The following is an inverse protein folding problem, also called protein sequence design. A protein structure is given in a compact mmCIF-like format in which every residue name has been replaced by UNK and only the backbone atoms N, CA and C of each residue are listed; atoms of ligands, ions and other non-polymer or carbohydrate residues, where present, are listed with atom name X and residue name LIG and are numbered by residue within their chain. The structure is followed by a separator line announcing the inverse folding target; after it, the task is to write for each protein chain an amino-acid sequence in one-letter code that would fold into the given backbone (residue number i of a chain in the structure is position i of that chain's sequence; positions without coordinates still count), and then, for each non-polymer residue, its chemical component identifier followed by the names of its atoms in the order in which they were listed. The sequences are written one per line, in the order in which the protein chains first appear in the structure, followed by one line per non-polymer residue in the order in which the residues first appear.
data_IF_361438767730
#
_entry.id   IF_361438767730
#
_cell.length_a   1.000
_cell.length_b   1.000
_cell.length_c   1.000
_cell.angle_alpha   90.00
_cell.angle_beta   90.00
_cell.angle_gamma   90.00
#
_symmetry.space_group_name_H-M   'P 1'
#
loop_
_entity.id
_entity.type
_entity.pdbx_description
1 polymer ?
#
# COMPACT_ATOMS: atom_id res chain seq x y z
N UNK A 1 -18.91 -13.36 30.72
CA UNK A 1 -20.01 -12.89 29.27
C UNK A 1 -20.65 -13.93 28.65
N UNK A 2 -22.04 -12.75 28.64
CA UNK A 2 -22.94 -13.76 28.42
C UNK A 2 -23.54 -14.45 27.42
N UNK A 3 -23.89 -15.97 27.35
CA UNK A 3 -24.05 -16.44 26.02
C UNK A 3 -24.78 -15.88 25.28
N UNK A 4 -25.82 -15.09 25.05
CA UNK A 4 -26.57 -14.08 24.11
C UNK A 4 -25.65 -13.70 23.23
N UNK A 5 -25.15 -13.43 23.93
CA UNK A 5 -23.92 -12.07 23.36
C UNK A 5 -23.01 -12.51 22.12
N UNK A 6 -22.49 -13.76 22.75
CA UNK A 6 -21.88 -14.73 22.12
C UNK A 6 -22.58 -15.42 20.62
N UNK A 7 -23.63 -16.02 20.73
CA UNK A 7 -24.24 -16.10 19.51
C UNK A 7 -24.73 -15.32 18.93
N UNK A 8 -25.01 -14.27 19.26
CA UNK A 8 -25.26 -12.55 18.30
C UNK A 8 -24.41 -12.40 17.61
N UNK A 9 -23.00 -12.16 17.96
CA UNK A 9 -21.60 -12.19 17.08
C UNK A 9 -21.35 -13.43 16.51
N UNK A 10 -21.72 -14.35 16.66
CA UNK A 10 -21.34 -15.18 15.68
C UNK A 10 -22.50 -15.77 14.47
N UNK A 11 -23.75 -15.14 14.69
CA UNK A 11 -24.76 -15.35 13.82
C UNK A 11 -24.32 -13.75 12.92
N UNK A 12 -23.89 -12.84 13.38
CA UNK A 12 -23.41 -12.03 12.53
C UNK A 12 -22.27 -12.09 11.60
N UNK A 13 -21.32 -12.79 12.55
CA UNK A 13 -20.05 -13.23 11.51
C UNK A 13 -20.52 -14.29 10.54
N UNK A 14 -21.30 -15.55 10.68
CA UNK A 14 -21.74 -16.37 9.69
C UNK A 14 -22.57 -15.52 8.40
N UNK A 15 -23.36 -14.45 8.81
CA UNK A 15 -24.02 -13.77 7.92
C UNK A 15 -22.98 -12.75 7.06
N UNK A 16 -22.26 -12.24 7.33
CA UNK A 16 -21.19 -11.31 7.33
C UNK A 16 -20.23 -12.39 6.06
N UNK A 17 -19.89 -13.17 6.54
CA UNK A 17 -19.06 -14.68 5.62
C UNK A 17 -20.03 -15.06 4.79
N UNK A 18 -21.42 -15.12 5.11
CA UNK A 18 -22.24 -15.38 3.79
C UNK A 18 -22.34 -14.33 2.84
N UNK A 19 -22.55 -13.18 3.26
CA UNK A 19 -22.60 -11.50 2.33
C UNK A 19 -21.36 -11.86 1.59
N UNK A 20 -20.19 -11.46 2.11
CA UNK A 20 -18.75 -11.43 1.69
C UNK A 20 -17.80 -12.37 0.56
N UNK A 21 -18.78 -13.86 0.81
CA UNK A 21 -18.85 -14.84 -0.06
C UNK A 21 -19.05 -14.38 -1.56
N UNK A 22 -20.13 -13.28 -1.71
CA UNK A 22 -20.92 -13.85 -2.62
C UNK A 22 -20.47 -12.79 -3.75
N UNK A 23 -19.18 -11.95 -3.55
CA UNK A 23 -19.15 -10.87 -4.35
C UNK A 23 -19.68 -9.53 -5.31
N UNK A 24 -20.85 -9.97 -5.40
CA UNK A 24 -21.98 -9.13 -5.92
C UNK A 24 -22.83 -7.69 -5.77
N UNK A 25 -21.99 -7.59 -4.65
CA UNK A 25 -21.79 -5.95 -3.69
C UNK A 25 -21.01 -4.91 -4.92
N UNK A 26 -19.54 -5.59 -4.38
CA UNK A 26 -18.84 -4.74 -5.02
C UNK A 26 -18.73 -4.30 -6.72
N UNK A 27 -19.81 -5.24 -6.87
CA UNK A 27 -19.58 -5.30 -8.60
C UNK A 27 -20.35 -4.18 -9.20
N UNK A 28 -22.01 -4.27 -8.39
CA UNK A 28 -22.36 -3.03 -8.68
C UNK A 28 -21.84 -1.60 -8.25
N UNK A 29 -21.10 -1.22 -7.85
CA UNK A 29 -20.88 0.04 -7.07
C UNK A 29 -19.41 0.46 -8.13
N UNK A 30 -18.71 -0.79 -8.68
CA UNK A 30 -17.67 -0.71 -10.18
C UNK A 30 -18.43 -0.64 -10.83
N UNK A 31 -19.19 -1.40 -11.42
CA UNK A 31 -20.42 -0.83 -12.28
C UNK A 31 -21.27 0.41 -12.70
N UNK A 32 -21.47 1.26 -11.67
CA UNK A 32 -21.95 2.72 -11.93
C UNK A 32 -20.74 3.50 -11.66
N UNK A 33 -19.46 3.53 -10.98
CA UNK A 33 -18.16 4.17 -11.67
C UNK A 33 -17.83 4.01 -13.07
N UNK A 34 -18.25 2.89 -13.64
CA UNK A 34 -17.66 3.08 -15.43
C UNK A 34 -19.04 3.58 -16.52
N UNK A 35 -20.03 3.77 -15.80
CA UNK A 35 -21.26 4.65 -16.60
C UNK A 35 -21.95 3.84 -17.76
N UNK A 36 -21.58 2.51 -17.63
CA UNK A 36 -21.61 1.54 -19.04
C UNK A 36 -23.24 0.74 -18.30
N UNK A 37 -23.88 0.88 -17.32
CA UNK A 37 -24.81 0.03 -16.98
C UNK A 37 -26.36 -0.03 -16.38
N UNK A 38 -26.48 1.89 -15.56
CA UNK A 38 -27.27 2.68 -15.08
C UNK A 38 -28.67 3.81 -15.54
N UNK A 39 -29.66 2.87 -15.52
CA UNK A 39 -30.16 4.16 -16.36
C UNK A 39 -30.33 5.40 -14.82
N UNK A 40 -30.73 6.29 -15.76
CA UNK A 40 -31.15 7.67 -14.49
C UNK A 40 -31.32 7.27 -13.35
N UNK A 41 -32.61 6.54 -13.30
CA UNK A 41 -33.44 6.24 -11.92
C UNK A 41 -32.31 5.02 -10.96
N UNK A 42 -31.52 4.32 -11.46
CA UNK A 42 -30.89 3.78 -10.37
C UNK A 42 -29.46 4.40 -10.00
N UNK A 43 -28.89 5.67 -10.76
CA UNK A 43 -28.12 6.82 -10.54
C UNK A 43 -28.61 7.04 -9.68
N UNK A 44 -29.83 7.78 -9.83
CA UNK A 44 -30.03 8.76 -8.99
C UNK A 44 -30.74 7.97 -7.26
N UNK A 45 -31.32 6.72 -7.50
CA UNK A 45 -31.28 6.11 -6.33
C UNK A 45 -29.86 5.85 -5.13
N UNK A 46 -29.16 5.00 -6.09
CA UNK A 46 -27.45 5.30 -5.49
C UNK A 46 -27.16 6.04 -4.65
N UNK A 47 -27.10 7.50 -5.60
CA UNK A 47 -27.35 8.87 -4.77
C UNK A 47 -27.89 9.32 -3.95
N UNK A 48 -29.11 8.81 -3.35
CA UNK A 48 -29.95 9.23 -2.40
C UNK A 48 -29.81 8.49 -1.62
N UNK A 49 -29.40 7.11 -1.65
CA UNK A 49 -29.06 5.67 -0.56
C UNK A 49 -27.72 6.25 0.22
N UNK A 50 -26.72 6.93 -0.75
CA UNK A 50 -25.33 7.39 0.06
C UNK A 50 -25.84 8.94 0.81
N UNK A 51 -26.40 9.68 0.44
CA UNK A 51 -27.23 11.03 1.33
C UNK A 51 -27.85 10.18 2.74
N UNK A 52 -28.72 9.25 2.22
CA UNK A 52 -29.24 8.81 3.77
C UNK A 52 -28.55 8.45 4.41
N UNK A 53 -27.63 7.37 3.91
CA UNK A 53 -26.00 6.92 4.88
C UNK A 53 -25.41 8.06 5.85
N UNK A 54 -25.19 9.29 4.82
CA UNK A 54 -24.15 10.28 5.18
C UNK A 54 -25.29 10.91 6.54
N UNK A 55 -26.44 11.30 6.23
CA UNK A 55 -27.17 11.75 6.94
C UNK A 55 -27.37 10.64 8.40
N UNK A 56 -27.72 9.68 8.10
CA UNK A 56 -27.28 8.70 9.36
C UNK A 56 -26.48 8.53 10.15
N UNK A 57 -25.13 8.56 9.42
CA UNK A 57 -24.06 8.27 10.13
C UNK A 57 -23.78 9.30 11.62
N UNK A 58 -23.13 8.40 12.50
CA UNK A 58 -22.77 10.13 13.82
C UNK A 58 -21.32 10.68 13.49
N UNK A 59 -20.46 9.87 12.48
CA UNK A 59 -18.94 10.43 12.11
C UNK A 59 -18.84 10.21 11.01
N UNK A 60 -18.15 11.01 10.27
CA UNK A 60 -17.59 11.10 9.10
C UNK A 60 -16.18 10.99 9.07
N UNK A 61 -15.86 9.79 8.37
CA UNK A 61 -14.35 10.05 8.34
C UNK A 61 -14.57 10.11 6.72
N UNK A 62 -13.59 11.40 6.32
CA UNK A 62 -12.57 11.58 4.89
C UNK A 62 -11.65 10.65 4.55
N UNK A 63 -11.66 9.86 4.14
CA UNK A 63 -10.36 8.84 2.87
C UNK A 63 -10.06 9.23 1.89
N UNK A 64 -8.88 9.54 2.05
CA UNK A 64 -8.27 10.20 0.28
C UNK A 64 -7.10 9.31 0.18
N UNK A 65 -6.89 9.20 -1.44
CA UNK A 65 -6.19 8.45 -2.12
C UNK A 65 -5.92 8.95 -3.70
N UNK A 66 -4.24 8.78 -4.05
CA UNK A 66 -3.75 8.91 -5.02
C UNK A 66 -4.40 8.66 -6.30
N UNK A 67 -4.89 7.31 -6.12
CA UNK A 67 -5.40 6.48 -7.24
C UNK A 67 -6.93 6.76 -7.58
N UNK A 68 -7.19 6.90 -9.07
CA UNK A 68 -8.88 6.55 -9.28
C UNK A 68 -9.45 5.42 -8.98
N UNK A 69 -10.90 5.62 -8.77
CA UNK A 69 -11.94 4.21 -8.69
C UNK A 69 -11.68 3.41 -9.28
N UNK A 70 -11.82 1.93 -9.41
CA UNK A 70 -11.44 0.71 -10.16
C UNK A 70 -9.86 0.73 -10.49
N UNK A 71 -9.00 1.40 -9.71
CA UNK A 71 -7.26 0.88 -9.99
C UNK A 71 -7.47 -0.64 -9.25
N UNK A 72 -8.80 -0.82 -8.45
CA UNK A 72 -8.19 -2.55 -7.88
C UNK A 72 -8.03 -3.71 -9.03
N UNK A 73 -8.34 -3.61 -10.30
CA UNK A 73 -7.99 -4.47 -11.33
C UNK A 73 -6.59 -4.37 -11.52
N UNK A 74 -5.97 -3.17 -10.97
CA UNK A 74 -4.27 -3.37 -11.52
C UNK A 74 -3.84 -3.12 -10.67
N UNK A 75 -3.90 -2.57 -9.39
CA UNK A 75 -3.29 -2.22 -8.49
C UNK A 75 -4.82 -2.30 -6.94
N UNK A 76 -3.93 -3.31 -6.05
CA UNK A 76 -5.20 -3.78 -5.80
C UNK A 76 -5.28 -2.59 -3.93
N UNK A 77 -5.39 -1.32 -4.16
CA UNK A 77 -5.37 -0.79 -2.75
C UNK A 77 -7.49 -0.80 -2.28
N UNK A 78 -8.05 -1.16 -2.94
CA UNK A 78 -9.08 -1.77 -2.38
C UNK A 78 -10.16 -0.38 -1.40
N UNK A 79 -10.42 0.35 -2.18
CA UNK A 79 -10.95 1.74 -1.92
C UNK A 79 -12.38 1.41 -1.19
N UNK A 80 -12.79 0.79 -2.33
CA UNK A 80 -14.48 0.66 -1.97
C UNK A 80 -14.06 -0.36 -1.43
N UNK A 81 -13.95 -1.45 -0.88
CA UNK A 81 -14.11 -2.78 -0.34
C UNK A 81 -13.89 -2.36 1.05
N UNK A 82 -13.27 -1.36 1.42
CA UNK A 82 -12.93 -0.63 2.61
C UNK A 82 -14.06 0.55 2.80
N UNK A 83 -14.13 1.67 2.36
CA UNK A 83 -15.75 2.22 2.62
C UNK A 83 -16.66 1.01 3.01
N UNK A 84 -17.08 0.10 2.43
CA UNK A 84 -18.10 -0.69 2.55
C UNK A 84 -18.10 -1.85 4.14
N UNK A 85 -16.91 -2.07 4.04
CA UNK A 85 -16.31 -2.68 5.14
C UNK A 85 -16.89 -1.90 6.78
N UNK A 86 -15.92 -1.02 6.18
CA UNK A 86 -16.27 0.20 7.27
C UNK A 86 -17.56 0.51 7.69
N UNK A 87 -18.43 0.83 6.95
CA UNK A 87 -19.65 1.41 7.04
C UNK A 87 -20.45 -0.31 7.41
N UNK A 88 -20.18 -0.75 6.85
CA UNK A 88 -21.67 -2.44 7.67
C UNK A 88 -21.17 -2.30 8.96
N UNK A 89 -19.48 -2.77 9.28
CA UNK A 89 -19.12 -3.24 10.54
C UNK A 89 -19.26 -1.84 11.88
N UNK A 90 -19.40 -0.85 11.13
CA UNK A 90 -19.86 0.00 12.24
C UNK A 90 -21.40 0.02 12.37
N UNK A 91 -22.10 -0.51 11.81
CA UNK A 91 -23.60 -0.54 11.91
C UNK A 91 -24.22 0.85 11.09
N UNK A 92 -23.18 1.44 10.34
CA UNK A 92 -24.20 2.53 9.43
C UNK A 92 -23.27 3.63 10.87
N UNK A 93 -22.67 3.76 11.66
CA UNK A 93 -22.56 4.53 12.25
C UNK A 93 -21.38 5.62 11.79
N UNK A 94 -20.27 5.01 11.18
CA UNK A 94 -19.17 5.78 10.33
C UNK A 94 -19.96 6.09 8.59
N UNK A 95 -19.90 6.82 8.23
CA UNK A 95 -19.97 7.47 6.65
C UNK A 95 -18.15 7.57 6.13
N UNK A 96 -18.05 7.09 5.37
CA UNK A 96 -16.71 6.79 4.60
C UNK A 96 -16.42 7.80 3.28
N UNK A 97 -16.74 8.97 3.18
CA UNK A 97 -16.47 10.06 2.19
C UNK A 97 -15.29 9.91 1.51
N UNK A 98 -15.16 8.92 0.11
CA UNK A 98 -14.13 9.13 -0.71
C UNK A 98 -13.41 9.55 -1.24
N UNK A 99 -12.33 10.44 -1.43
CA UNK A 99 -11.46 11.08 -2.44
C UNK A 99 -10.65 10.85 -3.27
N UNK A 100 -11.17 9.76 -4.38
CA UNK A 100 -9.88 9.56 -5.19
C UNK A 100 -9.09 10.14 -5.76
N UNK A 101 -8.31 9.57 -6.78
CA UNK A 101 -7.49 10.16 -7.90
C UNK A 101 -6.68 11.37 -7.04
N UNK A 102 -6.49 11.82 -6.23
CA UNK A 102 -5.49 12.72 -5.85
C UNK A 102 -6.29 14.17 -5.43
N UNK A 103 -7.13 14.03 -5.71
CA UNK A 103 -8.38 15.22 -5.08
C UNK A 103 -7.79 15.84 -3.79
N UNK A 104 -7.44 15.34 -2.83
CA UNK A 104 -6.67 15.92 -1.24
C UNK A 104 -5.02 15.72 -1.59
N UNK A 105 -4.42 15.65 -2.63
CA UNK A 105 -3.02 14.82 -3.03
C UNK A 105 -2.45 13.69 -3.27
N UNK A 106 -1.31 13.32 -3.30
CA UNK A 106 -0.72 12.08 -3.10
C UNK A 106 0.45 11.65 -2.45
N UNK A 107 0.92 10.81 -2.10
CA UNK A 107 1.94 10.32 -1.12
C UNK A 107 2.16 11.32 0.41
N UNK A 108 3.39 11.67 0.71
CA UNK A 108 3.68 12.27 1.41
C UNK A 108 2.63 13.39 2.03
N UNK A 109 1.70 14.61 0.83
CA UNK A 109 1.29 15.48 1.21
C UNK A 109 -0.28 14.81 1.72
N UNK A 110 -0.64 13.28 1.67
CA UNK A 110 -1.89 12.82 2.07
C UNK A 110 -1.14 12.28 3.57
N UNK A 111 -0.11 11.98 4.29
CA UNK A 111 0.38 11.69 4.99
C UNK A 111 0.71 12.90 6.08
N UNK A 112 0.92 14.10 5.85
CA UNK A 112 0.82 15.18 6.43
C UNK A 112 -0.91 15.65 6.93
N UNK A 113 -1.19 15.34 6.39
CA UNK A 113 -2.91 15.78 5.92
C UNK A 113 -3.66 15.61 6.73
N UNK A 114 -3.47 13.43 7.04
CA UNK A 114 -4.17 12.83 8.28
C UNK A 114 -2.98 13.05 9.26
N UNK A 115 -1.55 13.72 9.74
CA UNK A 115 -1.11 13.74 10.59
C UNK A 115 -1.94 15.59 11.48
N UNK A 116 -2.50 16.01 10.49
CA UNK A 116 -2.93 17.80 10.82
C UNK A 116 -4.51 17.62 11.19
N UNK A 117 -4.91 16.41 10.82
CA UNK A 117 -6.68 16.00 11.28
C UNK A 117 -7.44 16.72 10.23
N UNK A 118 -6.94 17.34 8.85
CA UNK A 118 -8.07 17.93 7.94
C UNK A 118 -8.44 16.48 7.01
N UNK A 119 -8.09 15.42 7.05
CA UNK A 119 -8.54 14.18 6.73
C UNK A 119 -7.92 13.37 7.86
N UNK A 120 -9.31 12.13 8.05
CA UNK A 120 -9.47 11.26 8.76
C UNK A 120 -8.67 10.17 8.39
N UNK A 121 -8.66 9.97 6.85
CA UNK A 121 -8.04 8.53 6.52
C UNK A 121 -7.26 8.74 5.05
N UNK A 122 -5.87 8.31 5.24
CA UNK A 122 -5.55 8.30 3.46
C UNK A 122 -4.62 6.95 3.19
N UNK A 123 -4.65 6.64 2.35
CA UNK A 123 -3.60 5.67 1.40
C UNK A 123 -2.57 6.25 0.98
N UNK A 124 -1.42 5.69 1.28
CA UNK A 124 -0.23 6.07 0.77
C UNK A 124 1.01 5.08 0.80
N UNK A 125 1.88 4.47 0.27
CA UNK A 125 3.11 3.41 0.33
C UNK A 125 3.45 4.05 1.58
N UNK A 126 4.45 3.10 2.23
CA UNK A 126 5.22 3.08 3.09
C UNK A 126 6.67 4.52 2.93
N UNK A 127 7.03 4.12 2.26
CA UNK A 127 8.39 5.00 1.54
C UNK A 127 7.99 6.15 1.27
N UNK A 128 6.75 6.75 1.59
CA UNK A 128 6.00 8.37 1.50
C UNK A 128 5.80 8.44 2.97
N UNK A 129 5.73 7.59 3.37
CA UNK A 129 4.99 7.73 5.43
C UNK A 129 5.98 7.88 5.96
N UNK A 130 7.39 7.22 5.76
CA UNK A 130 8.20 6.81 6.49
C UNK A 130 9.01 8.42 6.72
N UNK A 131 8.96 9.82 6.06
CA UNK A 131 8.89 10.71 6.84
C UNK A 131 8.12 11.41 7.97
N UNK A 132 7.45 11.12 8.09
CA UNK A 132 5.90 10.94 9.14
C UNK A 132 5.85 10.33 10.31
N UNK A 133 6.31 9.00 10.12
CA UNK A 133 6.42 8.11 10.86
C UNK A 133 7.62 7.05 10.58
N UNK A 134 8.77 7.32 10.71
CA UNK A 134 9.99 6.63 10.62
C UNK A 134 10.55 5.30 10.88
N UNK A 135 9.74 4.61 12.09
CA UNK A 135 9.64 3.25 11.84
C UNK A 135 9.14 2.24 11.39
N UNK A 136 8.84 3.09 9.98
CA UNK A 136 7.92 2.15 9.16
C UNK A 136 8.71 2.08 8.05
N UNK A 137 9.70 3.08 7.73
CA UNK A 137 11.06 2.44 7.19
C UNK A 137 11.62 1.64 6.73
N UNK A 138 11.60 0.85 8.18
CA UNK A 138 12.08 -0.88 7.98
C UNK A 138 11.76 -1.66 7.34
N UNK A 139 10.65 -1.36 6.92
CA UNK A 139 10.11 -2.12 5.36
C UNK A 139 10.66 -2.27 4.07
N UNK A 140 11.16 -1.13 4.09
CA UNK A 140 12.23 -0.87 3.02
C UNK A 140 13.55 -1.21 2.91
N UNK A 141 13.98 -2.03 3.95
CA UNK A 141 15.37 -2.72 3.97
C UNK A 141 15.58 -3.95 3.46
N UNK A 142 16.39 -3.26 2.05
CA UNK A 142 16.06 -4.19 1.19
C UNK A 142 16.83 -5.70 1.22
N UNK A 143 15.86 -6.42 0.50
CA UNK A 143 15.85 -8.04 0.43
C UNK A 143 15.18 -8.40 1.77
N UNK A 144 14.43 -7.58 2.95
CA UNK A 144 14.38 -8.20 4.76
C UNK A 144 12.90 -8.81 4.68
N UNK A 145 11.87 -7.64 3.59
CA UNK A 145 10.51 -8.23 3.50
C UNK A 145 10.02 -8.28 1.96
N UNK A 146 11.07 -7.94 1.09
CA UNK A 146 11.20 -8.07 -0.46
C UNK A 146 9.55 -8.50 -1.06
N UNK A 147 9.69 -10.37 -0.45
CA UNK A 147 8.29 -10.41 -0.93
C UNK A 147 7.50 -10.58 -0.39
N UNK A 148 6.09 -10.68 -1.02
CA UNK A 148 4.35 -10.34 -0.52
C UNK A 148 4.28 -11.45 0.76
N UNK A 149 4.89 -12.58 0.78
CA UNK A 149 4.65 -13.42 2.04
C UNK A 149 5.00 -12.72 3.12
N UNK A 150 6.60 -12.89 3.05
CA UNK A 150 7.66 -11.84 4.36
C UNK A 150 6.96 -10.35 4.90
N UNK A 151 6.74 -9.84 3.78
CA UNK A 151 5.87 -8.71 4.43
C UNK A 151 4.56 -8.64 4.98
N UNK A 152 3.37 -10.24 4.62
CA UNK A 152 2.66 -9.86 5.44
C UNK A 152 2.90 -10.88 6.66
N UNK A 153 3.67 -11.71 6.75
CA UNK A 153 3.93 -12.62 7.63
C UNK A 153 4.71 -11.06 9.33
N UNK A 154 5.39 -10.17 8.41
CA UNK A 154 5.22 -8.77 9.13
C UNK A 154 4.92 -8.46 10.19
N UNK A 155 4.16 -7.94 9.05
CA UNK A 155 3.27 -6.73 9.00
C UNK A 155 2.02 -7.66 10.25
N UNK A 156 1.52 -8.38 10.01
CA UNK A 156 0.57 -9.23 10.84
C UNK A 156 0.61 -9.73 12.38
N UNK A 157 2.05 -9.81 12.33
CA UNK A 157 2.70 -10.50 13.99
C UNK A 157 2.62 -9.31 14.71
N UNK A 158 2.48 -10.36 15.93
CA UNK A 158 2.21 -9.72 17.18
C UNK A 158 3.66 -8.46 17.52
N UNK A 159 4.72 -8.85 16.75
CA UNK A 159 6.47 -8.44 17.30
C UNK A 159 5.96 -7.10 16.27
N UNK A 160 5.56 -6.94 15.16
CA UNK A 160 5.21 -5.80 14.52
C UNK A 160 4.15 -4.79 15.34
N UNK A 161 2.95 -5.55 15.95
CA UNK A 161 1.62 -4.70 16.82
C UNK A 161 2.57 -3.92 18.32
N UNK A 162 3.08 -4.81 18.42
CA UNK A 162 4.48 -4.71 20.06
C UNK A 162 5.44 -3.47 19.69
N UNK A 163 6.51 -3.45 18.71
CA UNK A 163 7.28 -3.02 18.64
C UNK A 163 7.18 -1.32 17.21
N UNK A 164 6.58 -1.60 16.61
CA UNK A 164 6.23 -0.96 15.31
C UNK A 164 4.65 0.37 15.59
N UNK A 165 3.67 -0.73 16.01
CA UNK A 165 2.55 0.27 15.95
C UNK A 165 2.66 1.29 16.70
N UNK A 166 3.02 1.31 18.37
CA UNK A 166 2.96 1.72 19.28
C UNK A 166 3.96 3.67 18.95
N UNK A 167 5.03 3.10 17.76
CA UNK A 167 5.88 4.47 17.85
C UNK A 167 4.91 5.36 15.96
N UNK A 168 4.15 4.14 15.58
CA UNK A 168 3.19 5.09 14.66
C UNK A 168 2.67 5.92 15.31
N UNK A 169 1.97 4.86 16.18
CA UNK A 169 0.72 6.15 17.02
C UNK A 169 1.26 7.30 17.76
N UNK A 170 2.53 7.24 18.21
CA UNK A 170 3.44 8.10 18.59
C UNK A 170 3.75 9.52 17.69
N UNK A 171 3.42 8.84 16.76
CA UNK A 171 3.78 10.39 15.01
C UNK A 171 2.18 10.86 15.15
N UNK A 172 1.43 10.41 15.78
CA UNK A 172 -0.18 11.03 15.72
C UNK A 172 -0.89 10.24 14.46
N UNK A 173 -0.51 8.78 14.35
CA UNK A 173 -1.37 8.21 13.50
C UNK A 173 -1.82 6.74 14.07
N UNK A 174 -2.84 6.24 13.17
CA UNK A 174 -2.95 4.84 13.42
C UNK A 174 -2.88 3.75 12.08
N UNK A 175 -2.11 3.27 12.14
CA UNK A 175 -2.09 1.91 10.93
C UNK A 175 -3.06 0.88 11.04
N UNK A 176 -4.18 1.30 9.92
CA UNK A 176 -5.25 0.68 10.17
C UNK A 176 -5.22 -0.12 8.74
N UNK A 177 -4.86 -0.70 8.12
CA UNK A 177 -3.96 -1.64 7.32
C UNK A 177 -3.15 -1.86 6.02
N UNK A 178 -2.27 -2.72 6.30
CA UNK A 178 -0.91 -2.84 4.97
C UNK A 178 -1.51 -3.42 4.17
N UNK A 179 -1.45 -2.94 3.12
CA UNK A 179 -1.76 -3.40 1.73
C UNK A 179 -0.59 -3.91 0.61
N UNK A 180 -0.73 -5.43 0.75
CA UNK A 180 0.20 -6.15 -0.67
C UNK A 180 -0.05 -5.72 -1.70
N UNK A 181 1.22 -5.31 -2.46
CA UNK A 181 0.80 -5.36 -4.07
C UNK A 181 1.79 -5.86 -4.44
N UNK A 182 2.72 -5.58 -4.69
CA UNK A 182 3.94 -6.76 -4.97
C UNK A 182 5.37 -6.27 -4.71
N UNK A 183 6.48 -6.31 -5.16
CA UNK A 183 7.77 -6.17 -5.12
C UNK A 183 8.14 -4.88 -6.12
N UNK A 184 8.77 -4.01 -5.37
CA UNK A 184 9.19 -2.94 -6.58
C UNK A 184 10.43 -3.29 -7.41
N UNK A 185 10.16 -2.67 -8.71
CA UNK A 185 10.90 -3.31 -9.74
C UNK A 185 11.98 -2.26 -10.10
N UNK A 186 13.01 -1.95 -11.25
CA UNK A 186 13.88 -0.49 -11.89
C UNK A 186 13.17 -0.53 -13.10
N UNK A 187 12.25 0.07 -13.20
CA UNK A 187 12.25 1.02 -14.54
C UNK A 187 12.46 1.94 -14.71
N UNK A 188 12.88 1.66 -16.38
CA UNK A 188 13.64 3.01 -17.23
C UNK A 188 13.24 3.78 -18.12
N UNK A 189 13.58 4.82 -18.17
CA UNK A 189 12.77 5.81 -18.76
C UNK A 189 12.97 5.40 -20.73
N UNK A 190 12.23 5.13 -21.68
CA UNK A 190 12.79 5.35 -23.15
C UNK A 190 13.49 6.18 -23.48
N UNK A 191 14.38 5.43 -24.02
CA UNK A 191 16.08 5.94 -24.10
C UNK A 191 17.30 5.71 -23.76
N UNK A 192 16.74 4.75 -22.29
CA UNK A 192 17.83 4.20 -21.76
C UNK A 192 18.11 2.61 -21.57
N UNK A 193 18.92 1.93 -21.30
CA UNK A 193 19.19 0.64 -21.68
C UNK A 193 18.31 0.06 -19.91
N UNK A 194 18.06 -1.48 -20.21
CA UNK A 194 17.60 -1.67 -19.24
C UNK A 194 19.09 -1.94 -18.11
N UNK A 195 18.64 -2.60 -17.24
CA UNK A 195 19.55 -2.34 -15.94
C UNK A 195 19.42 -3.93 -14.99
N UNK A 196 20.39 -4.71 -15.55
CA UNK A 196 20.29 -5.98 -14.95
C UNK A 196 21.37 -6.26 -13.62
N UNK A 197 22.65 -5.56 -13.84
CA UNK A 197 23.12 -5.74 -12.61
C UNK A 197 23.02 -4.52 -11.93
N UNK A 198 23.81 -4.38 -10.87
CA UNK A 198 23.89 -3.11 -9.67
C UNK A 198 25.20 -2.00 -10.99
N UNK A 199 26.05 -2.53 -11.79
CA UNK A 199 27.08 -2.39 -12.26
C UNK A 199 26.27 -1.15 -13.35
N UNK A 200 25.18 -1.50 -13.92
CA UNK A 200 24.22 -0.61 -14.58
C UNK A 200 23.84 0.74 -14.15
N UNK A 201 23.55 0.37 -12.78
CA UNK A 201 23.39 1.90 -11.98
C UNK A 201 24.25 3.00 -11.80
N UNK A 202 25.35 2.60 -12.29
CA UNK A 202 26.35 3.98 -12.43
C UNK A 202 25.93 5.14 -13.36
N UNK A 203 26.02 6.27 -12.62
CA UNK A 203 25.64 7.63 -13.20
C UNK A 203 24.09 7.92 -13.36
N UNK A 204 23.70 6.89 -13.35
CA UNK A 204 21.79 6.79 -13.51
C UNK A 204 21.15 7.56 -12.71
N UNK A 205 20.43 8.99 -12.63
CA UNK A 205 19.45 9.44 -11.99
C UNK A 205 18.25 8.97 -11.58
N UNK A 206 18.33 8.45 -10.10
CA UNK A 206 16.92 7.64 -10.00
C UNK A 206 16.58 8.44 -9.02
N UNK A 207 15.18 8.26 -9.48
CA UNK A 207 13.81 9.10 -8.25
C UNK A 207 13.26 7.81 -7.15
N UNK A 208 13.75 8.82 -6.23
CA UNK A 208 12.97 7.92 -4.92
C UNK A 208 11.94 8.60 -4.16
N UNK A 209 11.23 7.46 -3.56
CA UNK A 209 10.39 8.48 -2.68
C UNK A 209 11.09 9.08 -1.30
N UNK A 210 10.50 10.00 -0.75
CA UNK A 210 11.09 10.62 0.74
C UNK A 210 12.13 9.82 1.56
N UNK A 211 11.93 8.25 1.40
CA UNK A 211 12.32 7.10 2.06
C UNK A 211 14.24 7.23 2.47
N UNK A 212 14.67 7.64 3.16
CA UNK A 212 15.90 7.69 3.82
C UNK A 212 16.44 6.68 3.39
N UNK A 213 16.13 5.31 3.52
CA UNK A 213 16.78 3.78 3.26
C UNK A 213 16.15 3.71 1.94
N UNK A 214 15.55 4.26 1.12
CA UNK A 214 15.34 4.28 -0.47
C UNK A 214 16.73 4.77 -1.21
N UNK A 215 16.82 6.05 -0.57
CA UNK A 215 17.91 7.07 -0.83
C UNK A 215 19.71 6.17 -0.71
N UNK A 216 19.64 5.76 0.28
CA UNK A 216 20.68 5.03 0.93
C UNK A 216 20.74 3.94 0.13
N UNK A 217 19.54 2.92 -0.24
CA UNK A 217 19.93 2.16 -1.41
C UNK A 217 20.55 1.87 -2.15
N UNK A 218 19.73 2.88 -3.35
CA UNK A 218 20.38 3.14 -4.51
C UNK A 218 21.42 3.98 -5.21
N UNK A 219 22.10 4.56 -3.46
CA UNK A 219 23.54 5.07 -3.13
C UNK A 219 24.43 4.01 -3.02
N UNK A 220 23.74 2.92 -2.59
CA UNK A 220 24.64 1.77 -2.59
C UNK A 220 25.22 0.80 -3.59
N UNK A 221 23.86 0.80 -4.63
CA UNK A 221 24.09 0.02 -5.55
C UNK A 221 24.50 1.14 -6.87
N UNK A 222 25.23 2.08 -6.86
CA UNK A 222 26.14 2.47 -7.54
C UNK A 222 24.97 4.22 -8.30
N UNK A 223 23.71 4.36 -7.97
CA UNK A 223 22.95 5.43 -8.89
C UNK A 223 23.31 7.16 -8.14
N UNK A 224 22.51 7.63 -8.58
CA UNK A 224 22.43 9.14 -7.72
C UNK A 224 20.75 9.42 -7.63
N UNK A 225 20.26 8.71 -6.32
CA UNK A 225 19.04 8.86 -6.05
C UNK A 225 18.95 10.30 -5.70
N UNK A 226 17.32 10.84 -6.25
CA UNK A 226 17.25 12.11 -5.32
C UNK A 226 15.23 12.01 -5.33
N UNK A 227 14.88 12.48 -4.26
CA UNK A 227 13.71 12.43 -4.07
C UNK A 227 13.19 13.34 -4.95
N UNK A 228 11.75 12.65 -5.42
CA UNK A 228 10.70 13.38 -5.99
C UNK A 228 9.48 12.96 -5.71
N UNK A 229 8.77 14.01 -5.22
CA UNK A 229 6.89 13.42 -4.84
C UNK A 229 6.38 12.75 -5.73
N UNK A 230 5.91 11.75 -5.51
CA UNK A 230 4.98 11.08 -5.92
C UNK A 230 4.10 11.69 -7.67
N UNK A 231 3.18 12.74 -6.83
CA UNK A 231 2.57 13.19 -7.64
C UNK A 231 3.73 14.04 -8.88
N UNK A 232 4.33 14.47 -8.97
CA UNK A 232 5.94 14.85 -9.83
C UNK A 232 6.43 14.10 -10.54
N UNK A 233 6.05 12.73 -10.11
CA UNK A 233 7.11 11.94 -10.76
C UNK A 233 6.87 11.14 -12.46
N UNK A 234 5.78 11.32 -12.91
CA UNK A 234 5.72 11.31 -14.38
C UNK A 234 6.27 12.60 -14.87
N UNK A 235 5.87 13.74 -14.45
CA UNK A 235 6.58 14.56 -15.28
C UNK A 235 8.17 14.63 -15.07
N UNK A 236 8.76 14.12 -14.19
CA UNK A 236 9.91 14.15 -13.74
C UNK A 236 11.10 13.49 -14.77
N UNK A 237 10.71 12.17 -15.10
CA UNK A 237 10.66 11.01 -16.10
C UNK A 237 10.41 11.47 -17.33
N UNK A 238 9.31 12.14 -17.96
CA UNK A 238 9.05 13.00 -18.87
C UNK A 238 10.23 13.49 -19.47
N UNK A 239 10.14 14.22 -18.46
CA UNK A 239 11.40 15.93 -18.51
C UNK A 239 12.76 15.10 -18.57
N UNK A 240 13.20 13.83 -17.82
CA UNK A 240 14.78 13.53 -17.78
C UNK A 240 15.10 13.97 -16.76
N UNK A 241 14.54 14.60 -15.81
CA UNK A 241 15.38 15.26 -14.73
C UNK A 241 15.53 13.75 -13.47
N UNK A 242 15.04 12.71 -13.92
CA UNK A 242 15.10 11.34 -13.47
C UNK A 242 15.04 10.07 -15.18
N UNK A 243 16.01 9.56 -15.10
CA UNK A 243 16.41 8.56 -15.68
C UNK A 243 15.80 7.00 -15.37
N UNK A 244 15.47 6.78 -14.25
CA UNK A 244 14.88 5.41 -13.99
C UNK A 244 14.14 5.87 -12.29
N UNK A 245 12.94 5.08 -11.70
CA UNK A 245 12.56 5.08 -10.74
C UNK A 245 11.86 3.21 -10.55
N UNK A 246 11.81 2.68 -9.17
CA UNK A 246 11.36 1.86 -8.59
C UNK A 246 9.78 1.27 -8.14
N UNK A 247 8.64 2.15 -8.17
CA UNK A 247 7.95 1.30 -7.95
C UNK A 247 6.84 -0.31 -8.75
N UNK A 248 6.05 -0.75 -8.39
CA UNK A 248 5.59 -1.66 -8.75
C UNK A 248 4.81 -1.95 -10.37
N UNK A 249 4.89 -2.89 -10.66
CA UNK A 249 4.32 -2.87 -12.25
C UNK A 249 2.81 -2.41 -12.45
N UNK A 250 2.29 -2.93 -10.83
CA UNK A 250 1.06 -1.72 -10.80
C UNK A 250 0.75 -0.35 -10.92
N UNK A 251 1.50 0.24 -9.81
CA UNK A 251 1.51 1.39 -9.84
C UNK A 251 2.29 1.99 -11.36
N UNK A 252 3.26 1.52 -11.50
CA UNK A 252 3.78 1.66 -13.10
C UNK A 252 2.67 2.18 -13.83
N UNK A 253 1.88 0.97 -14.38
CA UNK A 253 0.75 1.01 -15.09
C UNK A 253 -0.69 2.12 -14.85
N UNK A 254 -1.01 2.11 -13.52
CA UNK A 254 -2.48 3.09 -12.82
C UNK A 254 -1.51 4.74 -13.00
N UNK A 255 -0.39 5.05 -13.22
CA UNK A 255 -0.20 5.77 -13.22
C UNK A 255 0.31 6.59 -14.62
N UNK A 256 0.30 5.62 -15.88
CA UNK A 256 0.32 5.81 -16.82
C UNK A 256 1.86 6.34 -17.47
N UNK A 257 2.85 5.50 -16.83
CA UNK A 257 3.86 5.04 -17.22
C UNK A 257 4.54 4.04 -18.34
N UNK A 258 3.81 3.82 -18.79
CA UNK A 258 3.50 2.64 -19.86
C UNK A 258 4.46 3.45 -21.37
N UNK A 259 3.73 4.44 -21.29
CA UNK A 259 3.87 5.15 -22.81
C UNK A 259 5.33 5.66 -22.29
N UNK A 260 5.92 6.13 -21.34
CA UNK A 260 7.20 6.47 -21.51
C UNK A 260 8.29 5.73 -20.62
N UNK A 261 8.42 4.72 -20.37
CA UNK A 261 9.07 3.56 -19.79
C UNK A 261 9.69 2.17 -20.98
N UNK A 262 10.91 2.13 -21.17
CA UNK A 262 11.20 0.87 -22.11
C UNK A 262 11.20 -0.42 -21.52
N UNK A 263 12.25 -0.24 -20.17
CA UNK A 263 12.63 -1.67 -19.65
C UNK A 263 12.40 -1.61 -18.46
N UNK A 264 12.12 -3.07 -17.58
CA UNK A 264 12.10 -2.90 -15.98
C UNK A 264 12.36 -4.32 -15.74
N UNK A 265 13.02 -3.87 -15.14
CA UNK A 265 13.62 -5.44 -14.45
C UNK A 265 13.25 -5.81 -12.75
N UNK A 266 13.27 -7.02 -12.69
CA UNK A 266 12.60 -7.15 -11.18
C UNK A 266 13.46 -7.99 -10.25
N UNK A 267 14.02 -6.72 -9.72
CA UNK A 267 15.06 -6.22 -8.47
C UNK A 267 14.60 -7.01 -7.66
N UNK A 268 13.42 -6.87 -7.04
CA UNK A 268 12.62 -7.52 -6.15
C UNK A 268 13.29 -6.87 -4.64
N UNK A 269 13.61 -5.66 -4.64
CA UNK A 269 14.63 -5.23 -3.70
C UNK A 269 14.07 -4.85 -2.03
N UNK A 270 12.43 -4.63 -2.79
CA UNK A 270 11.60 -3.98 -1.09
C UNK A 270 10.32 -3.85 -1.97
N UNK A 271 9.22 -4.13 -0.89
CA UNK A 271 7.69 -4.37 -1.45
C UNK A 271 7.10 -3.17 -1.72
N UNK A 272 6.39 -2.75 -2.53
CA UNK A 272 5.92 -1.87 -3.05
C UNK A 272 4.68 -1.70 -2.15
N UNK A 273 5.02 -1.58 -0.46
CA UNK A 273 3.85 -1.66 0.51
C UNK A 273 2.80 -0.09 0.59
N UNK A 274 1.95 -0.93 0.96
CA UNK A 274 0.99 0.65 1.17
C UNK A 274 0.31 0.32 2.57
N UNK A 275 -0.13 1.52 2.98
CA UNK A 275 -0.66 1.41 4.18
C UNK A 275 -2.25 2.65 4.24
N UNK A 276 -3.40 1.98 4.78
CA UNK A 276 -4.20 3.24 5.42
C UNK A 276 -3.97 3.74 6.39
N UNK A 277 -3.36 4.84 6.83
CA UNK A 277 -3.27 5.25 7.98
C UNK A 277 -4.45 6.47 8.09
N UNK A 278 -4.84 6.49 9.57
CA UNK A 278 -5.55 6.96 10.45
C UNK A 278 -5.17 8.73 11.39
N UNK A 279 -6.21 9.42 11.20
CA UNK A 279 -5.39 10.07 12.35
C UNK A 279 -5.84 9.88 13.61
N UNK A 280 -4.52 9.44 14.70
CA UNK A 280 -4.81 8.98 16.09
C UNK A 280 -5.77 9.38 16.78
N UNK A 281 -5.98 11.04 16.76
CA UNK A 281 -6.35 11.75 17.65
C UNK A 281 -8.08 11.63 17.91
N UNK A 282 -8.27 11.57 16.25
CA UNK A 282 -9.72 10.99 15.76
C UNK A 282 -10.02 9.90 15.76
N UNK A 283 -9.64 9.04 15.71
CA UNK A 283 -9.83 7.66 15.95
C UNK A 283 -9.91 7.31 17.12
N UNK A 284 -8.80 7.84 18.23
CA UNK A 284 -9.05 7.86 19.62
C UNK A 284 -10.21 8.44 20.51
N UNK A 285 -10.64 9.14 19.58
CA UNK A 285 -11.94 9.64 20.62
C UNK A 285 -13.64 9.69 19.65
N UNK A 286 -13.28 8.09 18.99
CA UNK A 286 -14.57 7.38 18.71
C UNK A 286 -14.85 6.64 20.05
N UNK A 287 -16.33 5.89 19.79
CA UNK A 287 -16.90 5.05 20.57
C UNK A 287 -15.87 3.63 20.19
N UNK A 288 -16.06 2.90 21.57
CA UNK A 288 -15.02 1.58 21.60
C UNK A 288 -15.32 0.60 20.53
N UNK A 289 -16.76 0.23 20.34
CA UNK A 289 -17.83 -0.29 19.16
C UNK A 289 -17.64 0.20 17.50
N UNK A 290 -17.64 1.77 17.68
CA UNK A 290 -16.80 2.20 16.44
C UNK A 290 -15.25 1.82 15.89
N UNK A 291 -14.45 2.13 16.33
CA UNK A 291 -13.04 1.36 16.84
C UNK A 291 -12.98 0.40 16.27
N UNK A 292 -14.06 -0.84 17.30
CA UNK A 292 -13.91 -2.17 16.64
C UNK A 292 -14.19 -2.59 15.44
N UNK A 293 -14.85 -1.74 14.83
CA UNK A 293 -16.00 -2.27 13.79
C UNK A 293 -14.76 -1.24 12.31
N UNK A 294 -14.32 -0.33 12.61
CA UNK A 294 -12.78 -0.37 11.67
C UNK A 294 -11.63 -0.65 11.57
N UNK A 295 -11.53 -1.17 12.84
CA UNK A 295 -10.52 -1.95 12.60
C UNK A 295 -11.04 -3.93 12.34
N UNK A 296 -11.44 -3.51 12.87
CA UNK A 296 -12.49 -5.21 11.79
C UNK A 296 -12.04 -5.05 10.27
N UNK A 297 -13.07 -4.07 9.55
CA UNK A 297 -13.06 -3.72 8.34
C UNK A 297 -11.29 -3.48 7.83
N UNK A 298 -10.42 -3.09 8.54
CA UNK A 298 -9.14 -2.69 7.78
C UNK A 298 -8.89 -4.54 7.84
N UNK A 299 -9.11 -5.43 8.85
CA UNK A 299 -8.39 -6.78 8.87
C UNK A 299 -9.08 -7.43 7.11
N UNK A 300 -10.47 -7.49 7.20
CA UNK A 300 -11.18 -8.18 6.11
C UNK A 300 -10.40 -7.57 4.87
N UNK A 301 -10.55 -6.13 5.10
CA UNK A 301 -10.25 -5.72 3.53
C UNK A 301 -8.46 -5.95 3.39
N UNK A 302 -7.47 -5.98 3.69
CA UNK A 302 -6.57 -7.10 3.54
C UNK A 302 -6.86 -8.00 3.47
N UNK A 303 -7.71 -9.30 3.71
CA UNK A 303 -7.89 -10.16 3.49
C UNK A 303 -7.71 -10.11 1.78
N UNK A 304 -9.11 -9.20 1.95
CA UNK A 304 -9.81 -9.54 0.36
C UNK A 304 -8.69 -8.99 -1.01
N UNK A 305 -7.79 -7.89 -0.31
CA UNK A 305 -7.03 -7.27 -0.96
C UNK A 305 -5.56 -8.43 -1.57
N UNK A 306 -5.37 -9.58 -0.39
CA UNK A 306 -4.60 -11.00 -1.02
C UNK A 306 -4.92 -11.22 -2.18
N UNK A 307 -6.31 -11.70 -2.07
CA UNK A 307 -6.62 -12.76 -3.37
C UNK A 307 -6.74 -12.01 -4.32
N UNK A 308 -6.80 -10.38 -4.56
CA UNK A 308 -6.14 -9.86 -6.15
C UNK A 308 -5.10 -9.39 -6.76
N UNK A 309 -3.97 -9.97 -5.43
CA UNK A 309 -2.87 -9.26 -5.81
C UNK A 309 -2.28 -10.00 -7.25
N UNK A 310 -2.22 -11.22 -7.20
CA UNK A 310 -1.72 -12.02 -8.44
C UNK A 310 -2.38 -11.71 -10.00
N UNK A 311 -3.47 -11.38 -9.75
CA UNK A 311 -4.81 -11.03 -11.13
C UNK A 311 -4.25 -9.14 -11.67
N UNK A 312 -4.19 -8.13 -10.72
CA UNK A 312 -3.32 -6.90 -10.69
C UNK A 312 -2.35 -7.44 -11.24
N UNK A 313 -1.07 -7.62 -10.35
CA UNK A 313 -0.29 -8.45 -11.33
C UNK A 313 -0.05 -8.12 -12.66
N UNK A 314 -0.84 -9.73 -13.19
CA UNK A 314 -1.37 -10.38 -14.30
C UNK A 314 -1.61 -8.66 -15.47
N UNK A 315 -2.50 -8.37 -15.18
CA UNK A 315 -3.40 -7.19 -15.97
C UNK A 315 -2.29 -6.38 -16.09
N UNK A 316 -1.74 -5.95 -14.90
CA UNK A 316 -0.94 -4.07 -14.88
C UNK A 316 0.42 -4.80 -16.02
N UNK A 317 0.86 -5.71 -16.06
CA UNK A 317 2.33 -6.32 -16.40
C UNK A 317 1.40 -6.50 -18.20
N UNK A 318 0.77 -7.30 -18.70
CA UNK A 318 -0.39 -7.15 -19.91
C UNK A 318 -0.11 -6.03 -20.80
N UNK A 319 -0.63 -4.65 -20.27
CA UNK A 319 -1.14 -3.36 -20.42
C UNK A 319 0.53 -2.65 -20.26
N UNK A 320 1.10 -2.96 -19.79
CA UNK A 320 2.60 -2.61 -19.99
C UNK A 320 3.70 -2.79 -21.36
N UNK A 321 3.42 -4.21 -21.36
CA UNK A 321 3.32 -5.03 -22.91
C UNK A 321 2.94 -4.27 -23.87
N UNK A 322 1.70 -4.17 -23.59
CA UNK A 322 0.93 -3.80 -24.69
C UNK A 322 1.56 -1.98 -25.44
N UNK A 323 2.46 -1.09 -24.29
CA UNK A 323 2.42 -0.06 -24.39
C UNK A 323 3.90 -0.12 -25.01
N UNK A 324 4.70 -1.46 -25.59
CA UNK A 324 6.04 -1.69 -25.49
C UNK A 324 6.97 -1.99 -24.85
N UNK A 325 6.75 -2.09 -23.17
CA UNK A 325 7.47 -2.17 -22.03
C UNK A 325 8.45 -3.88 -22.53
N UNK A 326 9.60 -3.92 -22.64
CA UNK A 326 10.39 -4.81 -21.83
C UNK A 326 10.65 -5.39 -20.47
N UNK A 327 10.03 -6.60 -20.44
CA UNK A 327 10.31 -7.30 -19.09
C UNK A 327 11.99 -8.17 -18.92
N UNK A 328 12.18 -7.78 -17.84
CA UNK A 328 13.80 -7.84 -17.24
C UNK A 328 13.68 -9.15 -15.77
N UNK A 329 13.97 -10.70 -16.28
CA UNK A 329 13.68 -11.17 -14.94
C UNK A 329 15.45 -11.50 -14.47
N UNK A 330 15.66 -11.39 -13.08
CA UNK A 330 17.24 -11.56 -12.84
C UNK A 330 17.48 -13.89 -12.61
N UNK A 331 18.68 -13.82 -12.78
CA UNK A 331 18.79 -15.13 -12.96
C UNK A 331 19.19 -15.34 -10.90
N UNK A 332 19.61 -16.21 -9.95
CA UNK A 332 19.92 -16.47 -8.75
C UNK A 332 20.96 -15.88 -8.60
N UNK A 333 22.18 -15.65 -9.82
CA UNK A 333 23.14 -14.97 -9.26
C UNK A 333 23.53 -13.65 -9.54
N UNK A 334 22.27 -13.08 -11.03
CA UNK A 334 22.41 -11.58 -10.94
C UNK A 334 21.66 -11.03 -9.78
N UNK A 335 20.81 -11.67 -9.32
CA UNK A 335 19.89 -11.40 -7.51
C UNK A 335 20.55 -11.35 -6.75
N UNK A 336 21.83 -12.08 -6.55
CA UNK A 336 22.42 -11.99 -5.67
C UNK A 336 23.93 -11.03 -5.37
N UNK A 337 24.15 -10.55 -6.75
CA UNK A 337 25.16 -9.68 -7.04
C UNK A 337 24.09 -7.93 -6.29
N UNK A 338 22.60 -8.08 -6.60
CA UNK A 338 22.05 -7.07 -5.83
C UNK A 338 22.13 -7.13 -4.38
N UNK A 339 21.97 -8.25 -3.93
CA UNK A 339 21.76 -8.64 -1.74
C UNK A 339 23.05 -8.04 -1.67
N UNK A 340 24.73 -8.66 -2.31
CA UNK A 340 25.71 -8.17 -2.09
C UNK A 340 26.11 -6.81 -1.77
N UNK A 341 25.31 -6.14 -2.96
CA UNK A 341 25.84 -4.58 -2.91
C UNK A 341 25.18 -4.03 -2.30
N UNK A 342 23.92 -3.94 -1.89
CA UNK A 342 22.94 -3.39 -1.08
C UNK A 342 21.86 -3.78 -0.58
N UNK A 343 22.27 -5.18 -0.19
CA UNK A 343 21.06 -6.45 1.24
C UNK A 343 21.27 -5.90 2.54
N UNK A 344 20.08 -5.96 3.30
CA UNK A 344 20.13 -5.42 4.55
C UNK A 344 21.05 -6.18 5.53
N UNK A 345 21.64 -7.25 5.44
CA UNK A 345 22.76 -7.99 6.14
C UNK A 345 24.03 -7.26 6.48
N UNK A 346 24.22 -6.13 5.14
CA UNK A 346 24.94 -5.35 5.56
C UNK A 346 25.53 -4.08 6.67
N UNK A 347 26.61 -4.18 7.61
CA UNK A 347 26.94 -2.74 8.71
C UNK A 347 26.49 -1.99 8.39
N UNK A 348 26.15 -1.27 7.20
CA UNK A 348 25.57 0.37 6.18
C UNK A 348 24.51 0.40 6.98
N UNK A 349 23.71 -1.03 7.27
CA UNK A 349 22.04 -1.09 8.34
C UNK A 349 22.25 -0.87 9.45
N UNK A 350 23.27 -1.04 10.20
CA UNK A 350 22.84 -1.48 11.74
C UNK A 350 22.83 -0.34 12.26
N UNK A 351 22.77 1.42 11.91
CA UNK A 351 22.28 2.52 12.46
C UNK A 351 20.63 2.67 12.14
N UNK A 352 19.96 2.12 10.89
CA UNK A 352 19.15 2.22 10.81
C UNK A 352 18.08 1.16 11.49
N UNK A 353 18.73 -0.13 11.45
CA UNK A 353 18.16 -1.56 12.61
C UNK A 353 18.08 -0.36 13.73
N UNK A 354 19.19 -0.24 14.48
CA UNK A 354 19.42 -0.11 16.13
C UNK A 354 18.18 1.17 16.19
N UNK A 355 18.36 2.41 15.01
CA UNK A 355 17.50 4.00 15.47
C UNK A 355 15.94 3.20 15.43
N UNK A 356 15.90 2.75 14.51
CA UNK A 356 14.02 2.50 14.29
C UNK A 356 13.39 1.14 15.34
N UNK A 357 13.91 0.26 15.23
CA UNK A 357 13.64 -0.63 15.86
C UNK A 357 13.80 -0.73 17.78
N UNK A 358 14.97 0.46 17.53
CA UNK A 358 15.00 0.69 19.02
C UNK A 358 16.25 -0.30 19.82
N UNK A 359 16.54 -1.16 19.23
CA UNK A 359 17.66 -2.48 19.26
C UNK A 359 18.00 -3.42 17.97
N UNK A 360 19.02 -4.05 18.39
CA UNK A 360 19.43 -5.07 17.22
C UNK A 360 18.50 -6.28 18.07
N UNK A 361 18.30 -6.85 18.97
CA UNK A 361 17.38 -7.38 19.34
C UNK A 361 15.82 -7.58 19.06
N UNK A 362 15.16 -6.19 19.41
CA UNK A 362 13.89 -6.00 18.39
C UNK A 362 13.96 -6.10 17.09
N UNK A 363 15.21 -5.79 16.45
CA UNK A 363 15.36 -6.00 15.02
C UNK A 363 15.21 -7.57 14.82
N UNK A 364 16.01 -8.24 15.15
CA UNK A 364 16.03 -9.55 15.27
C UNK A 364 14.14 -10.05 15.96
N UNK A 365 13.66 -9.97 16.73
CA UNK A 365 12.71 -10.14 16.58
C UNK A 365 11.57 -10.21 15.58
N UNK A 366 12.08 -9.13 15.12
CA UNK A 366 10.93 -8.46 13.91
C UNK A 366 11.58 -9.33 12.26
N UNK A 367 12.46 -9.72 12.06
CA UNK A 367 13.39 -10.24 11.43
C UNK A 367 12.52 -12.06 11.55
N UNK A 368 13.10 -12.34 12.92
CA UNK A 368 12.10 -13.96 13.15
C UNK A 368 10.95 -14.08 12.25
N UNK A 369 10.19 -12.78 12.68
CA UNK A 369 8.75 -12.74 12.18
C UNK A 369 8.42 -12.64 10.93
N UNK A 370 9.26 -11.89 10.13
CA UNK A 370 9.43 -12.22 9.04
C UNK A 370 9.20 -13.30 8.02
N UNK A 371 9.94 -14.42 8.29
CA UNK A 371 10.37 -15.28 8.45
C UNK A 371 9.09 -16.35 8.96
N UNK A 372 8.27 -16.23 9.91
CA UNK A 372 7.26 -17.11 10.46
C UNK A 372 6.30 -16.78 9.75
N UNK A 373 5.32 -18.15 9.09
CA UNK A 373 4.04 -17.92 8.08
C UNK A 373 3.15 -17.53 9.44
N UNK A 374 2.22 -16.42 8.73
CA UNK A 374 1.76 -15.52 9.02
C UNK A 374 0.14 -16.60 8.70
N UNK A 375 -1.08 -16.05 9.67
CA UNK A 375 -2.26 -16.57 9.40
C UNK A 375 -2.67 -16.63 7.63
N UNK A 376 -2.33 -15.75 7.42
CA UNK A 376 -2.85 -14.94 5.88
C UNK A 376 -1.48 -15.30 5.25
N UNK A 377 -2.00 -16.13 3.71
CA UNK A 377 -1.25 -16.42 2.57
C UNK A 377 -1.37 -15.64 1.35
N UNK A 378 -0.47 -15.14 0.61
CA UNK A 378 -0.29 -14.61 -0.69
C UNK A 378 0.66 -15.50 -1.44
N UNK A 379 0.17 -15.00 -2.98
CA UNK A 379 1.31 -15.86 -3.62
C UNK A 379 2.42 -14.54 -4.16
N UNK A 380 3.20 -14.69 -3.81
CA UNK A 380 4.68 -14.36 -4.52
C UNK A 380 4.58 -13.91 -5.81
N UNK A 381 5.83 -13.25 -6.30
CA UNK A 381 5.89 -13.04 -7.83
C UNK A 381 6.58 -13.82 -8.37
#
# INVERSE_FOLDING_TARGET
MDKSKQELASAERRNFLKLAGSGAFTAAIVAGAAGTLWSTEAAAQTAAEERDREKAAEHIMTLATAYVLGASRSYPIMQLDLKENIQNMTNGKVYVKLAPGGQLGAGGALAQAVQGGTIQCAQHSLANFAPFASVVDLINLPYFCGSNQRFTNLTSSDAWKQEVDPKIAASGFKALMYIVIDPRVVAVRKGGNAIITPGDMSGVKFRVPGSKMLQQYYGMVGANPTPVAWGETPSAIRQGVADALDPSVGALHVFGFGEILSHVTFTQAVPDSQVYSVNAEWFDGLPMDVKEGIEFAGEVTQHQNLSKVPSARSYAMSQLIANGVEFHSLSDDQLAEWQDAGGYQRSEWDGFKTELAGSMDTFAKLEGAAGTRAKYYVHDA
#
